data_IF_844342591070
#
_entry.id   IF_844342591070
#
_cell.length_a   1.000
_cell.length_b   1.000
_cell.length_c   1.000
_cell.angle_alpha   90.00
_cell.angle_beta   90.00
_cell.angle_gamma   90.00
#
_symmetry.space_group_name_H-M   'P 1'
#
loop_
_entity.id
_entity.type
_entity.pdbx_description
1 polymer ?
2 non-polymer ?
3 water ?
#
# COMPACT_ATOMS: atom_id res chain seq x y z
N UNK A 3 12.14 23.53 -12.50
CA UNK A 3 13.49 23.55 -11.82
C UNK A 3 13.90 22.28 -11.03
N UNK A 4 13.43 21.11 -11.46
CA UNK A 4 13.95 19.84 -10.94
C UNK A 4 15.39 19.75 -11.43
N UNK A 5 16.31 19.44 -10.53
CA UNK A 5 17.68 19.17 -10.91
C UNK A 5 17.76 17.87 -11.71
N UNK A 6 18.89 17.68 -12.38
CA UNK A 6 19.11 16.49 -13.20
C UNK A 6 19.11 15.24 -12.31
N UNK A 7 19.78 15.32 -11.17
CA UNK A 7 19.84 14.23 -10.21
C UNK A 7 18.46 13.83 -9.69
N UNK A 8 17.60 14.82 -9.43
CA UNK A 8 16.23 14.55 -9.00
C UNK A 8 15.41 13.87 -10.09
N UNK A 9 15.51 14.38 -11.32
CA UNK A 9 14.82 13.80 -12.46
C UNK A 9 15.21 12.33 -12.63
N UNK A 10 16.50 12.02 -12.48
CA UNK A 10 17.01 10.64 -12.62
C UNK A 10 16.42 9.72 -11.55
N UNK A 11 16.50 10.17 -10.30
CA UNK A 11 15.92 9.45 -9.16
C UNK A 11 14.45 9.10 -9.38
N UNK A 12 13.68 10.07 -9.85
CA UNK A 12 12.26 9.87 -10.12
C UNK A 12 12.02 8.87 -11.27
N UNK A 13 12.76 9.01 -12.37
CA UNK A 13 12.72 8.03 -13.46
C UNK A 13 12.96 6.61 -12.97
N UNK A 14 14.00 6.42 -12.14
CA UNK A 14 14.30 5.12 -11.58
C UNK A 14 13.10 4.55 -10.82
N UNK A 15 12.51 5.37 -9.96
CA UNK A 15 11.37 4.94 -9.15
C UNK A 15 10.16 4.54 -9.98
N UNK A 16 9.81 5.36 -10.97
CA UNK A 16 8.65 5.10 -11.80
C UNK A 16 8.87 3.85 -12.67
N UNK A 17 10.08 3.71 -13.20
CA UNK A 17 10.46 2.52 -13.97
C UNK A 17 10.38 1.25 -13.12
N UNK A 18 10.88 1.31 -11.88
CA UNK A 18 10.81 0.16 -10.96
C UNK A 18 9.39 -0.23 -10.62
N UNK A 19 8.57 0.76 -10.26
CA UNK A 19 7.15 0.54 -9.94
C UNK A 19 6.42 -0.16 -11.07
N UNK A 20 6.67 0.31 -12.28
CA UNK A 20 6.08 -0.25 -13.48
C UNK A 20 6.47 -1.71 -13.65
N UNK A 21 7.78 -1.97 -13.63
CA UNK A 21 8.33 -3.31 -13.84
C UNK A 21 7.85 -4.32 -12.79
N UNK A 22 7.89 -3.92 -11.52
CA UNK A 22 7.44 -4.79 -10.43
C UNK A 22 5.97 -5.16 -10.56
N UNK A 23 5.15 -4.20 -10.96
CA UNK A 23 3.73 -4.46 -11.14
C UNK A 23 3.45 -5.38 -12.32
N UNK A 24 4.11 -5.14 -13.45
CA UNK A 24 4.00 -6.05 -14.60
C UNK A 24 4.45 -7.48 -14.23
N UNK A 25 5.45 -7.57 -13.35
CA UNK A 25 5.94 -8.86 -12.83
C UNK A 25 4.92 -9.61 -11.94
N UNK A 26 3.93 -8.91 -11.41
CA UNK A 26 2.80 -9.52 -10.69
C UNK A 26 1.75 -10.18 -11.61
N UNK A 27 1.92 -10.04 -12.92
CA UNK A 27 1.19 -10.83 -13.92
C UNK A 27 2.06 -11.99 -14.40
N UNK A 28 3.33 -11.69 -14.68
CA UNK A 28 4.34 -12.70 -15.03
C UNK A 28 4.87 -13.45 -13.80
N UNK A 32 -1.55 -17.75 -10.90
CA UNK A 32 -3.00 -17.68 -11.03
C UNK A 32 -3.67 -17.78 -9.65
N UNK A 33 -4.34 -16.70 -9.24
CA UNK A 33 -5.11 -16.69 -7.97
C UNK A 33 -6.32 -17.60 -8.02
N UNK A 34 -6.73 -18.11 -6.85
CA UNK A 34 -8.01 -18.83 -6.74
C UNK A 34 -9.10 -17.88 -7.19
N UNK A 35 -10.08 -18.38 -7.99
CA UNK A 35 -11.10 -17.45 -8.50
C UNK A 35 -12.07 -16.90 -7.46
N UNK A 36 -12.64 -15.73 -7.77
CA UNK A 36 -13.81 -15.23 -7.05
C UNK A 36 -14.93 -16.24 -7.32
N UNK A 37 -15.65 -16.66 -6.25
CA UNK A 37 -16.64 -17.71 -6.46
C UNK A 37 -17.82 -17.21 -7.31
N UNK A 38 -17.89 -17.72 -8.53
CA UNK A 38 -19.04 -17.55 -9.41
C UNK A 38 -19.89 -18.81 -9.38
N UNK A 39 -21.19 -18.63 -9.18
CA UNK A 39 -22.16 -19.74 -9.13
C UNK A 39 -22.36 -20.32 -7.74
N UNK A 40 -22.35 -19.45 -6.73
CA UNK A 40 -22.51 -19.86 -5.35
C UNK A 40 -23.98 -19.97 -4.96
N UNK A 41 -24.23 -20.79 -3.94
CA UNK A 41 -25.54 -20.84 -3.27
C UNK A 41 -25.70 -19.63 -2.35
N UNK A 42 -26.94 -19.29 -1.95
CA UNK A 42 -27.13 -18.14 -1.06
C UNK A 42 -26.68 -18.42 0.38
N UNK A 43 -26.13 -17.39 1.05
CA UNK A 43 -25.68 -17.47 2.44
C UNK A 43 -24.73 -18.65 2.72
N UNK A 44 -23.89 -18.96 1.74
CA UNK A 44 -23.05 -20.15 1.77
C UNK A 44 -21.76 -19.92 2.56
N UNK A 45 -21.53 -20.78 3.55
CA UNK A 45 -20.26 -20.88 4.29
C UNK A 45 -19.08 -20.95 3.32
N UNK A 46 -19.14 -21.94 2.45
CA UNK A 46 -18.07 -22.22 1.51
C UNK A 46 -17.82 -21.11 0.50
N UNK A 47 -18.89 -20.44 0.06
CA UNK A 47 -18.76 -19.28 -0.84
C UNK A 47 -18.00 -18.14 -0.16
N UNK A 48 -18.39 -17.86 1.07
CA UNK A 48 -17.76 -16.82 1.88
C UNK A 48 -16.25 -17.08 2.07
N UNK A 49 -15.91 -18.30 2.50
CA UNK A 49 -14.51 -18.75 2.63
C UNK A 49 -13.72 -18.63 1.32
N UNK A 50 -14.36 -18.96 0.21
CA UNK A 50 -13.73 -18.89 -1.11
C UNK A 50 -13.43 -17.43 -1.50
N UNK A 51 -14.33 -16.51 -1.15
CA UNK A 51 -14.13 -15.07 -1.36
C UNK A 51 -12.92 -14.56 -0.56
N UNK A 52 -12.94 -14.84 0.73
CA UNK A 52 -11.84 -14.52 1.64
C UNK A 52 -10.49 -15.06 1.15
N UNK A 53 -10.49 -16.32 0.70
CA UNK A 53 -9.27 -16.97 0.19
C UNK A 53 -8.75 -16.26 -1.05
N UNK A 54 -9.66 -15.90 -1.96
CA UNK A 54 -9.33 -15.09 -3.13
C UNK A 54 -8.65 -13.78 -2.73
N UNK A 55 -9.18 -13.10 -1.71
CA UNK A 55 -8.60 -11.87 -1.19
C UNK A 55 -7.23 -12.08 -0.51
N UNK A 56 -7.09 -13.13 0.30
CA UNK A 56 -5.79 -13.41 0.94
C UNK A 56 -4.72 -13.70 -0.12
N UNK A 57 -5.09 -14.31 -1.23
CA UNK A 57 -4.15 -14.56 -2.32
C UNK A 57 -3.75 -13.29 -3.07
N UNK A 58 -4.69 -12.37 -3.25
CA UNK A 58 -4.34 -11.03 -3.76
C UNK A 58 -3.37 -10.28 -2.85
N UNK A 59 -3.63 -10.32 -1.55
CA UNK A 59 -2.75 -9.73 -0.56
C UNK A 59 -1.34 -10.33 -0.59
N UNK A 60 -1.25 -11.64 -0.82
CA UNK A 60 0.04 -12.34 -0.94
C UNK A 60 0.78 -11.93 -2.22
N UNK A 61 0.05 -11.70 -3.31
CA UNK A 61 0.65 -11.10 -4.51
C UNK A 61 1.21 -9.72 -4.21
N UNK A 62 0.43 -8.90 -3.50
CA UNK A 62 0.80 -7.51 -3.20
C UNK A 62 2.08 -7.44 -2.38
N UNK A 63 2.13 -8.25 -1.31
CA UNK A 63 3.29 -8.21 -0.42
C UNK A 63 4.56 -8.57 -1.17
N UNK A 64 4.49 -9.52 -2.08
CA UNK A 64 5.65 -9.86 -2.89
C UNK A 64 6.08 -8.71 -3.82
N UNK A 65 5.11 -8.03 -4.41
CA UNK A 65 5.38 -6.88 -5.27
C UNK A 65 6.04 -5.75 -4.48
N UNK A 66 5.56 -5.52 -3.26
CA UNK A 66 6.09 -4.47 -2.39
C UNK A 66 7.54 -4.72 -2.00
N UNK A 67 7.86 -5.95 -1.65
CA UNK A 67 9.26 -6.32 -1.35
C UNK A 67 10.16 -6.14 -2.59
N UNK A 68 9.68 -6.62 -3.74
CA UNK A 68 10.41 -6.48 -5.01
C UNK A 68 10.69 -5.00 -5.34
N UNK A 69 9.68 -4.14 -5.13
CA UNK A 69 9.84 -2.70 -5.36
C UNK A 69 10.86 -2.08 -4.42
N UNK A 70 10.77 -2.36 -3.13
CA UNK A 70 11.68 -1.81 -2.11
C UNK A 70 13.14 -2.12 -2.45
N UNK A 71 13.40 -3.34 -2.88
CA UNK A 71 14.74 -3.76 -3.30
C UNK A 71 15.30 -2.91 -4.45
N UNK A 72 14.42 -2.35 -5.27
CA UNK A 72 14.81 -1.46 -6.37
C UNK A 72 14.95 0.00 -5.96
N UNK A 73 14.52 0.36 -4.76
CA UNK A 73 14.52 1.77 -4.36
C UNK A 73 15.96 2.15 -4.03
N UNK A 74 16.52 3.16 -4.71
CA UNK A 74 17.92 3.49 -4.45
C UNK A 74 18.22 3.76 -2.98
N UNK A 75 19.23 3.08 -2.46
CA UNK A 75 19.62 3.18 -1.06
C UNK A 75 19.11 2.09 -0.14
N UNK A 76 17.99 1.45 -0.48
CA UNK A 76 17.37 0.46 0.42
C UNK A 76 18.31 -0.70 0.74
N UNK A 77 18.92 -1.29 -0.29
CA UNK A 77 19.81 -2.42 -0.10
C UNK A 77 21.16 -2.05 0.54
N UNK A 78 21.49 -0.76 0.59
CA UNK A 78 22.66 -0.28 1.33
C UNK A 78 22.48 -0.40 2.84
N UNK A 79 21.23 -0.36 3.31
CA UNK A 79 20.95 -0.55 4.74
C UNK A 79 21.30 -1.98 5.16
N UNK A 80 21.59 -2.18 6.44
CA UNK A 80 21.75 -3.53 6.99
C UNK A 80 20.49 -4.35 6.77
N UNK A 81 20.63 -5.66 6.61
CA UNK A 81 19.47 -6.52 6.35
C UNK A 81 18.43 -6.47 7.48
N UNK A 82 18.87 -6.39 8.72
CA UNK A 82 17.95 -6.26 9.87
C UNK A 82 17.02 -5.04 9.74
N UNK A 83 17.57 -3.91 9.33
CA UNK A 83 16.77 -2.69 9.10
C UNK A 83 15.88 -2.82 7.88
N UNK A 84 16.36 -3.46 6.82
CA UNK A 84 15.52 -3.70 5.64
C UNK A 84 14.23 -4.38 6.03
N UNK A 85 14.36 -5.44 6.83
CA UNK A 85 13.24 -6.24 7.28
C UNK A 85 12.31 -5.44 8.22
N UNK A 86 12.90 -4.68 9.14
CA UNK A 86 12.13 -3.88 10.09
C UNK A 86 11.30 -2.81 9.38
N UNK A 87 11.88 -2.20 8.35
CA UNK A 87 11.18 -1.20 7.55
C UNK A 87 10.05 -1.81 6.71
N UNK A 88 10.32 -2.94 6.06
CA UNK A 88 9.28 -3.58 5.23
C UNK A 88 8.14 -4.20 6.02
N UNK A 89 8.47 -4.82 7.16
CA UNK A 89 7.44 -5.37 8.04
C UNK A 89 6.39 -4.32 8.40
N UNK A 90 6.84 -3.12 8.75
CA UNK A 90 5.93 -2.07 9.19
C UNK A 90 5.24 -1.36 8.02
N UNK A 91 5.94 -1.15 6.91
CA UNK A 91 5.38 -0.41 5.78
C UNK A 91 4.45 -1.21 4.86
N UNK A 92 4.52 -2.54 4.91
CA UNK A 92 3.79 -3.39 3.96
C UNK A 92 2.28 -3.07 3.91
N UNK A 93 1.61 -3.02 5.05
CA UNK A 93 0.17 -2.70 5.05
C UNK A 93 -0.12 -1.29 4.51
N UNK A 94 0.72 -0.33 4.89
CA UNK A 94 0.56 1.07 4.46
C UNK A 94 0.72 1.23 2.96
N UNK A 95 1.72 0.57 2.38
CA UNK A 95 1.97 0.63 0.93
C UNK A 95 0.83 -0.08 0.20
N UNK A 96 0.39 -1.22 0.75
CA UNK A 96 -0.74 -1.95 0.20
C UNK A 96 -2.00 -1.09 0.13
N UNK A 97 -2.29 -0.34 1.19
CA UNK A 97 -3.44 0.57 1.18
C UNK A 97 -3.27 1.77 0.24
N UNK A 98 -2.05 2.28 0.08
CA UNK A 98 -1.76 3.27 -0.96
C UNK A 98 -2.06 2.75 -2.36
N UNK A 99 -1.58 1.55 -2.68
CA UNK A 99 -1.79 0.95 -4.00
C UNK A 99 -3.26 0.58 -4.21
N UNK A 100 -3.97 0.30 -3.12
CA UNK A 100 -5.40 0.08 -3.15
C UNK A 100 -6.13 1.38 -3.49
N UNK A 101 -5.87 2.44 -2.73
CA UNK A 101 -6.40 3.76 -3.01
C UNK A 101 -6.17 4.19 -4.45
N UNK A 102 -4.98 3.90 -4.96
CA UNK A 102 -4.60 4.18 -6.35
C UNK A 102 -5.51 3.51 -7.41
N UNK A 103 -6.17 2.42 -7.03
CA UNK A 103 -7.05 1.66 -7.91
C UNK A 103 -8.55 1.85 -7.61
N UNK A 104 -8.87 2.83 -6.77
CA UNK A 104 -10.26 3.25 -6.53
C UNK A 104 -10.78 4.08 -7.71
N UNK A 105 -12.02 3.79 -8.11
CA UNK A 105 -12.74 4.51 -9.18
C UNK A 105 -13.90 5.18 -8.45
N UNK A 106 -13.93 6.51 -8.43
CA UNK A 106 -15.01 7.24 -7.71
C UNK A 106 -16.36 7.21 -8.43
N UNK A 107 -16.34 7.20 -9.75
CA UNK A 107 -17.54 6.98 -10.58
C UNK A 107 -18.34 5.73 -10.17
N UNK A 108 -17.65 4.58 -10.10
CA UNK A 108 -18.26 3.29 -9.71
C UNK A 108 -18.22 2.99 -8.20
N UNK A 109 -17.33 3.64 -7.46
CA UNK A 109 -17.11 3.35 -6.03
C UNK A 109 -16.63 1.90 -5.80
N UNK A 110 -15.79 1.43 -6.71
CA UNK A 110 -15.17 0.09 -6.66
C UNK A 110 -13.64 0.17 -6.76
N UNK A 111 -12.98 -0.87 -6.26
CA UNK A 111 -11.51 -1.03 -6.35
C UNK A 111 -11.22 -2.14 -7.36
N UNK A 112 -10.34 -1.89 -8.32
CA UNK A 112 -9.93 -2.91 -9.30
C UNK A 112 -8.50 -3.40 -9.06
N UNK A 113 -8.33 -4.70 -8.79
CA UNK A 113 -7.01 -5.34 -8.61
C UNK A 113 -6.63 -6.18 -9.83
N UNK A 114 -5.39 -6.01 -10.28
CA UNK A 114 -4.81 -6.77 -11.41
C UNK A 114 -5.64 -6.69 -12.70
N UNK A 115 -6.27 -5.53 -12.94
CA UNK A 115 -7.11 -5.28 -14.14
C UNK A 115 -8.48 -5.99 -14.17
N UNK A 116 -8.54 -7.26 -13.77
CA UNK A 116 -9.74 -8.10 -13.92
C UNK A 116 -10.67 -8.19 -12.70
N UNK A 117 -10.19 -7.86 -11.51
CA UNK A 117 -10.91 -8.13 -10.25
C UNK A 117 -11.40 -6.85 -9.56
N UNK A 118 -12.67 -6.50 -9.78
CA UNK A 118 -13.22 -5.24 -9.25
C UNK A 118 -14.28 -5.48 -8.16
N UNK A 119 -14.18 -4.76 -7.06
CA UNK A 119 -14.97 -5.02 -5.86
C UNK A 119 -15.51 -3.77 -5.16
N UNK A 120 -16.74 -3.89 -4.68
CA UNK A 120 -17.45 -2.85 -3.93
C UNK A 120 -17.31 -3.08 -2.44
N UNK A 121 -17.80 -2.11 -1.66
CA UNK A 121 -17.92 -2.28 -0.21
C UNK A 121 -18.67 -3.55 0.16
N UNK A 122 -19.73 -3.82 -0.60
CA UNK A 122 -20.54 -5.02 -0.43
C UNK A 122 -19.71 -6.28 -0.63
N UNK A 123 -18.90 -6.32 -1.69
CA UNK A 123 -18.02 -7.46 -1.99
C UNK A 123 -16.98 -7.75 -0.90
N UNK A 124 -16.42 -6.70 -0.29
CA UNK A 124 -15.51 -6.87 0.85
C UNK A 124 -16.24 -7.39 2.08
N UNK A 125 -17.43 -6.83 2.33
CA UNK A 125 -18.31 -7.33 3.39
C UNK A 125 -18.71 -8.80 3.15
N UNK A 126 -19.06 -9.13 1.91
CA UNK A 126 -19.42 -10.51 1.54
C UNK A 126 -18.31 -11.56 1.72
N UNK A 127 -17.05 -11.12 1.74
CA UNK A 127 -15.90 -11.97 2.05
C UNK A 127 -15.61 -12.12 3.55
N UNK A 128 -16.33 -11.39 4.40
CA UNK A 128 -16.14 -11.44 5.87
C UNK A 128 -15.30 -10.33 6.52
N UNK A 129 -14.89 -9.33 5.75
CA UNK A 129 -14.20 -8.17 6.33
C UNK A 129 -15.22 -7.21 6.92
N UNK A 130 -14.85 -6.56 8.02
CA UNK A 130 -15.79 -5.78 8.82
C UNK A 130 -15.89 -4.31 8.39
N UNK A 131 -17.08 -3.74 8.59
CA UNK A 131 -17.39 -2.34 8.23
C UNK A 131 -16.44 -1.31 8.86
N UNK A 132 -15.99 -1.56 10.09
CA UNK A 132 -15.07 -0.65 10.79
C UNK A 132 -13.70 -0.48 10.11
N UNK A 133 -13.34 -1.44 9.26
CA UNK A 133 -12.09 -1.43 8.48
C UNK A 133 -12.33 -0.93 7.06
N UNK A 134 -13.40 -1.44 6.43
CA UNK A 134 -13.69 -1.11 5.03
C UNK A 134 -14.05 0.36 4.85
N UNK A 135 -14.85 0.93 5.75
CA UNK A 135 -15.27 2.33 5.61
C UNK A 135 -14.09 3.32 5.63
N UNK A 136 -13.20 3.24 6.63
CA UNK A 136 -12.03 4.13 6.59
C UNK A 136 -11.13 3.95 5.36
N UNK A 137 -11.05 2.74 4.81
CA UNK A 137 -10.27 2.50 3.58
C UNK A 137 -10.87 3.24 2.40
N UNK A 138 -12.19 3.17 2.26
CA UNK A 138 -12.88 3.89 1.19
C UNK A 138 -12.80 5.41 1.39
N UNK A 139 -12.95 5.86 2.63
CA UNK A 139 -12.77 7.29 2.98
C UNK A 139 -11.38 7.79 2.58
N UNK A 140 -10.35 7.02 2.93
CA UNK A 140 -8.97 7.33 2.55
C UNK A 140 -8.82 7.36 1.03
N UNK A 141 -9.39 6.37 0.34
CA UNK A 141 -9.32 6.29 -1.12
C UNK A 141 -9.92 7.49 -1.82
N UNK A 142 -11.07 7.95 -1.34
CA UNK A 142 -11.71 9.17 -1.86
C UNK A 142 -10.85 10.41 -1.64
N UNK A 143 -10.25 10.52 -0.45
CA UNK A 143 -9.33 11.61 -0.15
C UNK A 143 -8.09 11.55 -1.03
N UNK A 144 -7.57 10.36 -1.28
CA UNK A 144 -6.43 10.20 -2.20
C UNK A 144 -6.83 10.62 -3.62
N UNK A 145 -8.01 10.19 -4.05
CA UNK A 145 -8.56 10.56 -5.36
C UNK A 145 -8.61 12.09 -5.55
N UNK A 146 -9.12 12.82 -4.55
CA UNK A 146 -9.17 14.30 -4.61
C UNK A 146 -7.80 14.97 -4.75
N UNK A 147 -6.74 14.33 -4.28
CA UNK A 147 -5.37 14.87 -4.48
C UNK A 147 -4.85 14.77 -5.92
N UNK A 148 -5.25 13.73 -6.65
CA UNK A 148 -4.86 13.56 -8.05
C UNK A 148 -3.38 13.33 -8.27
N UNK A 149 -2.83 12.36 -7.55
CA UNK A 149 -1.40 12.02 -7.67
C UNK A 149 -1.11 11.38 -9.02
N UNK A 150 0.00 11.75 -9.64
CA UNK A 150 0.48 11.02 -10.82
C UNK A 150 1.45 9.89 -10.37
N UNK A 151 2.01 9.17 -11.33
CA UNK A 151 2.87 8.02 -11.02
C UNK A 151 4.11 8.40 -10.22
N UNK A 152 4.71 9.53 -10.54
CA UNK A 152 5.90 10.02 -9.82
C UNK A 152 5.60 10.33 -8.34
N UNK A 153 4.45 10.96 -8.11
CA UNK A 153 4.03 11.32 -6.76
C UNK A 153 3.75 10.09 -5.90
N UNK A 154 3.03 9.11 -6.45
CA UNK A 154 2.82 7.81 -5.75
C UNK A 154 4.15 7.12 -5.41
N UNK A 155 5.05 7.03 -6.39
CA UNK A 155 6.33 6.35 -6.15
C UNK A 155 7.18 7.04 -5.09
N UNK A 156 7.22 8.35 -5.13
CA UNK A 156 7.95 9.14 -4.13
C UNK A 156 7.37 8.99 -2.73
N UNK A 157 6.05 8.99 -2.64
CA UNK A 157 5.37 8.82 -1.37
C UNK A 157 5.64 7.45 -0.76
N UNK A 158 5.70 6.43 -1.60
CA UNK A 158 6.02 5.08 -1.13
C UNK A 158 7.45 5.02 -0.59
N UNK A 159 8.41 5.60 -1.32
CA UNK A 159 9.81 5.67 -0.87
C UNK A 159 9.95 6.39 0.48
N UNK A 160 9.27 7.53 0.60
CA UNK A 160 9.25 8.27 1.86
C UNK A 160 8.70 7.40 2.99
N UNK A 161 7.62 6.68 2.71
CA UNK A 161 6.99 5.80 3.69
C UNK A 161 7.96 4.68 4.16
N UNK A 162 8.67 4.08 3.21
CA UNK A 162 9.65 3.02 3.51
C UNK A 162 10.73 3.47 4.49
N UNK A 163 11.30 4.64 4.24
CA UNK A 163 12.41 5.15 5.05
C UNK A 163 11.92 5.96 6.27
N UNK A 164 11.02 5.36 7.06
CA UNK A 164 10.53 5.95 8.30
C UNK A 164 11.42 5.46 9.46
N UNK A 165 12.18 6.37 10.05
CA UNK A 165 13.20 5.99 11.06
C UNK A 165 12.62 5.50 12.39
N UNK A 166 11.35 5.80 12.63
CA UNK A 166 10.66 5.47 13.88
C UNK A 166 9.98 4.07 13.94
N UNK A 167 10.16 3.24 12.93
CA UNK A 167 9.58 1.89 12.95
C UNK A 167 10.19 1.04 14.07
N UNK A 168 9.43 0.07 14.60
CA UNK A 168 9.97 -0.81 15.64
C UNK A 168 11.24 -1.56 15.21
N UNK A 169 12.22 -1.63 16.10
CA UNK A 169 13.46 -2.42 15.95
C UNK A 169 14.47 -1.92 14.93
N UNK A 170 14.34 -0.67 14.49
CA UNK A 170 15.33 -0.06 13.61
C UNK A 170 16.61 0.14 14.41
N UNK A 171 17.72 -0.29 13.81
CA UNK A 171 19.05 -0.27 14.42
C UNK A 171 19.82 1.02 14.15
N UNK A 172 19.70 1.53 12.92
CA UNK A 172 20.43 2.72 12.46
C UNK A 172 19.44 3.80 12.02
N UNK A 173 18.66 4.35 12.97
CA UNK A 173 17.63 5.34 12.60
C UNK A 173 18.20 6.60 11.92
N UNK A 174 19.43 6.96 12.30
CA UNK A 174 20.18 8.04 11.65
C UNK A 174 20.34 7.85 10.15
N UNK A 175 20.82 6.68 9.75
CA UNK A 175 20.94 6.34 8.33
C UNK A 175 19.59 6.33 7.61
N UNK A 176 18.58 5.78 8.26
CA UNK A 176 17.24 5.69 7.66
C UNK A 176 16.67 7.09 7.37
N UNK A 177 16.74 7.99 8.35
CA UNK A 177 16.30 9.38 8.16
C UNK A 177 17.06 10.10 7.04
N UNK A 178 18.36 9.88 6.96
CA UNK A 178 19.19 10.45 5.89
C UNK A 178 18.80 9.93 4.51
N UNK A 179 18.44 8.64 4.42
CA UNK A 179 17.89 8.10 3.17
C UNK A 179 16.53 8.68 2.78
N UNK A 180 15.70 9.01 3.77
CA UNK A 180 14.38 9.60 3.49
C UNK A 180 14.50 11.00 2.84
N UNK A 181 15.50 11.78 3.25
CA UNK A 181 15.69 13.19 2.83
C UNK A 181 15.59 13.46 1.34
N UNK A 182 16.39 12.74 0.51
CA UNK A 182 16.32 13.04 -0.93
C UNK A 182 14.96 12.81 -1.56
N UNK A 183 14.22 11.83 -1.05
CA UNK A 183 12.87 11.56 -1.57
C UNK A 183 11.85 12.63 -1.14
N UNK A 184 11.96 13.09 0.11
CA UNK A 184 11.14 14.21 0.60
C UNK A 184 11.42 15.48 -0.24
N UNK A 185 12.71 15.75 -0.42
CA UNK A 185 13.18 16.90 -1.21
C UNK A 185 12.71 16.85 -2.67
N UNK A 186 12.73 15.66 -3.26
CA UNK A 186 12.26 15.47 -4.64
C UNK A 186 10.76 15.70 -4.78
N UNK A 187 9.99 15.24 -3.79
CA UNK A 187 8.54 15.42 -3.83
C UNK A 187 8.16 16.90 -3.64
N UNK A 188 8.87 17.58 -2.76
CA UNK A 188 8.71 19.02 -2.55
C UNK A 188 8.90 19.75 -3.89
N UNK A 189 10.04 19.52 -4.54
CA UNK A 189 10.35 20.13 -5.84
C UNK A 189 9.34 19.77 -6.93
N UNK A 190 9.01 18.48 -7.05
CA UNK A 190 8.06 18.02 -8.07
C UNK A 190 6.68 18.65 -7.92
N UNK A 191 6.18 18.72 -6.69
CA UNK A 191 4.84 19.28 -6.45
C UNK A 191 4.77 20.80 -6.75
N UNK A 192 5.83 21.53 -6.41
CA UNK A 192 5.93 22.96 -6.79
C UNK A 192 5.81 23.21 -8.29
N UNK A 193 6.53 22.41 -9.07
CA UNK A 193 6.52 22.53 -10.53
C UNK A 193 5.16 22.15 -11.11
N UNK A 194 4.61 21.03 -10.64
CA UNK A 194 3.34 20.49 -11.15
C UNK A 194 2.18 21.47 -10.93
N UNK A 195 2.04 21.96 -9.71
CA UNK A 195 0.96 22.88 -9.36
C UNK A 195 1.49 24.04 -8.52
N UNK A 196 2.14 25.04 -9.17
CA UNK A 196 2.78 26.14 -8.44
C UNK A 196 1.82 27.02 -7.67
N UNK A 197 0.56 27.09 -8.10
CA UNK A 197 -0.44 27.94 -7.48
C UNK A 197 -1.02 27.34 -6.18
N UNK A 198 -0.99 26.02 -6.04
CA UNK A 198 -1.40 25.34 -4.81
C UNK A 198 -0.20 24.86 -3.98
N UNK A 199 0.26 25.73 -3.07
CA UNK A 199 1.40 25.43 -2.19
C UNK A 199 1.07 24.47 -1.05
N UNK A 200 -0.21 24.07 -0.91
CA UNK A 200 -0.63 23.07 0.07
C UNK A 200 -0.68 21.60 -0.39
N UNK A 201 -0.56 21.31 -1.69
CA UNK A 201 -0.67 19.90 -2.15
C UNK A 201 0.41 19.02 -1.50
N UNK A 202 1.61 19.57 -1.33
CA UNK A 202 2.70 18.85 -0.67
C UNK A 202 2.43 18.49 0.82
N UNK A 203 2.05 19.47 1.68
CA UNK A 203 1.59 19.14 3.04
C UNK A 203 0.44 18.13 3.08
N UNK A 204 -0.55 18.28 2.20
CA UNK A 204 -1.67 17.33 2.14
C UNK A 204 -1.23 15.91 1.83
N UNK A 205 -0.25 15.75 0.96
CA UNK A 205 0.33 14.43 0.67
C UNK A 205 1.02 13.83 1.85
N UNK A 206 1.91 14.61 2.48
CA UNK A 206 2.59 14.12 3.69
C UNK A 206 1.61 13.76 4.79
N UNK A 207 0.53 14.52 4.87
CA UNK A 207 -0.57 14.22 5.81
C UNK A 207 -1.24 12.86 5.56
N UNK A 208 -1.20 12.36 4.32
CA UNK A 208 -1.71 11.00 4.06
C UNK A 208 -0.88 9.93 4.75
N UNK A 209 0.40 10.19 4.99
CA UNK A 209 1.25 9.29 5.78
C UNK A 209 0.77 9.20 7.22
N UNK A 210 0.22 10.30 7.74
CA UNK A 210 -0.38 10.31 9.07
C UNK A 210 -1.57 9.34 9.10
N UNK A 211 -2.50 9.51 8.16
CA UNK A 211 -3.68 8.65 8.06
C UNK A 211 -3.35 7.17 7.93
N UNK A 212 -2.33 6.87 7.12
CA UNK A 212 -1.83 5.50 6.95
C UNK A 212 -1.40 4.85 8.25
N UNK A 213 -0.78 5.61 9.15
CA UNK A 213 -0.43 5.07 10.47
C UNK A 213 -1.63 4.59 11.23
N UNK A 214 -2.70 5.40 11.23
CA UNK A 214 -3.95 5.01 11.89
C UNK A 214 -4.61 3.83 11.19
N UNK A 215 -4.58 3.81 9.86
CA UNK A 215 -5.15 2.67 9.10
C UNK A 215 -4.44 1.36 9.40
N UNK A 216 -3.14 1.43 9.65
CA UNK A 216 -2.40 0.25 10.07
C UNK A 216 -2.94 -0.29 11.40
N UNK A 217 -3.24 0.61 12.34
CA UNK A 217 -3.87 0.27 13.63
C UNK A 217 -5.28 -0.29 13.43
N UNK A 218 -6.07 0.38 12.59
CA UNK A 218 -7.40 -0.13 12.23
C UNK A 218 -7.28 -1.54 11.62
N UNK A 219 -6.26 -1.76 10.78
CA UNK A 219 -6.03 -3.08 10.17
C UNK A 219 -5.67 -4.15 11.22
N UNK A 220 -4.83 -3.78 12.20
CA UNK A 220 -4.52 -4.66 13.32
C UNK A 220 -5.78 -5.13 14.07
N UNK A 221 -6.75 -4.23 14.24
CA UNK A 221 -8.00 -4.58 14.92
C UNK A 221 -8.87 -5.54 14.09
N UNK A 222 -8.87 -5.36 12.76
CA UNK A 222 -9.53 -6.31 11.86
C UNK A 222 -8.90 -7.71 11.97
N UNK A 223 -7.57 -7.77 11.95
CA UNK A 223 -6.83 -9.02 12.10
C UNK A 223 -7.17 -9.71 13.43
N UNK A 224 -7.22 -8.93 14.50
CA UNK A 224 -7.62 -9.41 15.83
C UNK A 224 -9.08 -9.90 15.87
N UNK A 225 -9.98 -9.20 15.18
CA UNK A 225 -11.39 -9.62 15.07
C UNK A 225 -11.59 -10.97 14.35
N UNK A 226 -10.64 -11.38 13.51
CA UNK A 226 -10.67 -12.72 12.91
C UNK A 226 -10.42 -13.85 13.92
N UNK A 227 -9.69 -13.55 15.00
CA UNK A 227 -9.38 -14.55 16.04
C UNK A 227 -10.60 -15.01 16.87
N UNK A 228 -11.62 -14.17 16.98
CA UNK A 228 -12.88 -14.55 17.67
C UNK A 228 -14.03 -14.83 16.69
N UNK A 229 -13.69 -15.25 15.47
CA UNK A 229 -14.66 -15.82 14.51
C UNK A 229 -14.08 -16.95 13.66
N UNK A 230 -13.00 -17.57 14.16
CA UNK A 230 -12.23 -18.63 13.46
C UNK A 230 -12.22 -18.52 11.92
N UNK A 231 -11.68 -17.39 11.46
CA UNK A 231 -11.59 -17.07 10.02
C UNK A 231 -10.15 -16.71 9.67
N UNK A 232 -9.21 -17.51 10.18
CA UNK A 232 -7.81 -17.06 10.29
C UNK A 232 -7.06 -16.91 8.96
N UNK A 233 -6.02 -16.09 9.04
CA UNK A 233 -5.16 -15.76 7.91
C UNK A 233 -4.27 -16.95 7.55
N UNK A 234 -3.87 -17.05 6.27
CA UNK A 234 -2.82 -18.01 5.94
C UNK A 234 -1.52 -17.68 6.69
N UNK A 235 -0.67 -18.70 6.97
CA UNK A 235 0.54 -18.49 7.80
C UNK A 235 1.44 -17.33 7.40
N UNK A 236 1.69 -17.15 6.10
CA UNK A 236 2.52 -16.04 5.60
C UNK A 236 1.99 -14.68 6.09
N UNK A 237 0.70 -14.43 5.82
CA UNK A 237 0.09 -13.18 6.25
C UNK A 237 0.05 -13.09 7.77
N UNK A 238 -0.19 -14.22 8.43
CA UNK A 238 -0.22 -14.25 9.89
C UNK A 238 1.13 -13.90 10.54
N UNK A 239 2.24 -14.26 9.90
CA UNK A 239 3.57 -13.95 10.42
C UNK A 239 3.86 -12.46 10.45
N UNK A 240 3.57 -11.78 9.34
CA UNK A 240 3.81 -10.34 9.25
C UNK A 240 2.73 -9.51 9.94
N UNK A 241 1.50 -10.02 10.03
CA UNK A 241 0.36 -9.23 10.50
C UNK A 241 -0.27 -9.61 11.86
N UNK A 242 -0.22 -10.88 12.24
CA UNK A 242 -0.80 -11.32 13.50
C UNK A 242 0.26 -11.17 14.60
N UNK A 243 -0.06 -10.40 15.63
CA UNK A 243 0.90 -10.09 16.72
C UNK A 243 0.85 -11.20 17.77
X LIG B 1 -9.76 -3.44 0.94
X LIG B 1 -8.71 -3.33 0.05
X LIG B 1 -7.41 -3.75 0.37
X LIG B 1 -7.15 -4.30 1.63
X LIG B 1 -5.75 -4.79 1.99
X LIG B 1 -2.37 -4.68 -8.63
X LIG B 1 -1.43 -4.72 -7.44
X LIG B 1 -3.27 -6.71 -4.80
X LIG B 1 -2.35 -4.10 -5.20
X LIG B 1 -3.00 -4.43 -4.02
X LIG B 1 -3.46 -5.73 -3.82
X LIG B 1 -4.16 -6.03 -2.54
X LIG B 1 -5.71 -7.12 -0.36
X LIG B 1 -8.38 -7.56 -1.08
X LIG B 1 -6.69 -8.39 2.98
X LIG B 1 -6.41 -7.27 2.13
X LIG B 1 -5.98 -6.08 2.76
X LIG B 1 -5.80 -6.04 4.14
X LIG B 1 -6.48 -8.25 4.39
X LIG B 1 -7.36 -10.21 7.36
X LIG B 1 -7.22 -8.01 7.11
X LIG B 1 -5.32 -9.22 7.20
X LIG B 1 -6.62 -9.21 6.73
X LIG B 1 -8.23 -4.41 2.52
X LIG B 1 -9.52 -3.99 2.20
X LIG B 1 -3.58 -4.75 -8.51
X LIG B 1 -1.84 -4.54 -9.85
X LIG B 1 -2.61 -6.39 -5.97
X LIG B 1 -2.15 -5.09 -6.16
X LIG B 1 -5.22 -6.97 -2.73
X LIG B 1 -6.10 -7.15 -1.70
X LIG B 1 -7.43 -7.39 -2.06
X LIG B 1 -8.02 -7.52 0.26
X LIG B 1 -6.67 -7.31 0.65
X LIG B 1 -6.04 -7.08 4.90
X LIG B 1 -6.75 -9.36 5.23
X LIG B 1 -7.23 -10.52 4.69
X LIG B 1 -7.42 -10.68 3.31
X LIG B 1 -7.14 -9.63 2.47
X LIG C 1 14.65 -7.52 2.34
X LIG C 1 13.69 -7.22 3.31
X LIG C 1 12.61 -8.10 3.53
X LIG C 1 12.53 -9.28 2.79
X LIG C 1 11.40 -10.27 3.00
X LIG C 1 12.10 -12.66 -1.23
X LIG C 1 10.68 -12.84 -1.71
X LIG C 1 8.44 -13.20 1.36
X LIG C 1 8.75 -11.51 -0.82
X LIG C 1 7.75 -11.25 0.10
X LIG C 1 7.58 -12.09 1.19
X LIG C 1 6.47 -11.83 2.19
X LIG C 1 8.19 -10.38 3.88
X LIG C 1 7.65 -7.72 4.55
X LIG C 1 10.24 -10.85 6.63
X LIG C 1 10.23 -10.42 5.26
X LIG C 1 11.35 -10.69 4.46
X LIG C 1 12.44 -11.38 5.01
X LIG C 1 11.41 -11.53 7.12
X LIG C 1 13.02 -13.79 8.34
X LIG C 1 12.39 -13.02 10.38
X LIG C 1 13.70 -11.83 8.99
X LIG C 1 12.62 -12.68 9.05
X LIG C 1 13.50 -9.56 1.83
X LIG C 1 14.56 -8.69 1.60
X LIG C 1 13.03 -12.96 -1.95
X LIG C 1 12.37 -12.19 -0.01
X LIG C 1 9.44 -13.45 0.43
X LIG C 1 9.61 -12.60 -0.66
X LIG C 1 6.24 -10.44 2.51
X LIG C 1 7.06 -9.76 3.35
X LIG C 1 6.79 -8.41 3.69
X LIG C 1 8.78 -8.34 5.07
X LIG C 1 9.04 -9.69 4.73
X LIG C 1 12.43 -11.77 6.28
X LIG C 1 11.42 -11.96 8.46
X LIG C 1 10.34 -11.70 9.28
X LIG C 1 9.21 -11.02 8.81
X LIG C 1 9.16 -10.61 7.51
#
# INVERSE_FOLDING_TARGET
GVQLTAAQELMIQQLVAAQLQCNKRSFSDQPKVTPWPLGADPQSRDARQQRFAHFTELAIISVQEIVDFAKQVPGFLQLGREDQIALLKASTIEIMLLETARRYNHETECITFLKDFTYSKDDFHRAGLQVEFINPIFEFSRAMRRLGLDDAEYALLIAINIFSADRPNVQEPGRVEALQQPYVEALLSYTRIKRPQDQLRFPRMLMKLVSLRTLSSVHSEQVFALRLQDKKLPPLLSEIWDVHE
KVB C7 C8 C9 C10 C11 C14 C15 C16 C19 C20 C21 C22 C24 C27 C30 C31 C32 C33 C35 F1 F2 F3 C4 C5 C6 O12 O13 C17 C18 O23 C25 C26 C28 C29 N34 C36 C37 C38 C39
KVB C7 C8 C9 C10 C11 C14 C15 C16 C19 C20 C21 C22 C24 C27 C30 C31 C32 C33 C35 F1 F2 F3 C4 C5 C6 O12 O13 C17 C18 O23 C25 C26 C28 C29 N34 C36 C37 C38 C39
#
